data_IF_362780811029
#
_entry.id   IF_362780811029
#
_cell.length_a   1.000
_cell.length_b   1.000
_cell.length_c   1.000
_cell.angle_alpha   90.00
_cell.angle_beta   90.00
_cell.angle_gamma   90.00
#
_symmetry.space_group_name_H-M   'P 1'
#
loop_
_entity.id
_entity.type
_entity.pdbx_description
1 polymer ?
#
# COMPACT_ATOMS: atom_id res chain seq x y z
N UNK A 1 26.19 1.60 -63.67
CA UNK A 1 26.23 1.50 -62.42
C UNK A 1 25.88 2.27 -61.68
N UNK A 2 24.76 2.03 -60.95
CA UNK A 2 24.11 3.54 -59.96
C UNK A 2 23.79 2.79 -58.72
N UNK A 3 24.89 2.64 -58.07
CA UNK A 3 24.90 2.72 -56.12
C UNK A 3 24.39 3.78 -55.43
N UNK A 4 22.96 3.50 -55.23
CA UNK A 4 22.31 4.48 -54.40
C UNK A 4 22.56 4.49 -52.91
N UNK A 5 23.14 5.06 -52.34
CA UNK A 5 23.78 5.18 -50.73
C UNK A 5 22.47 4.92 -49.95
N UNK A 6 21.65 4.53 -49.36
CA UNK A 6 21.06 4.45 -48.55
C UNK A 6 21.01 4.82 -47.18
N UNK A 7 20.67 6.11 -46.37
CA UNK A 7 21.20 6.69 -45.29
C UNK A 7 20.11 5.87 -44.03
N UNK A 8 20.67 4.99 -43.18
CA UNK A 8 19.89 4.44 -42.43
C UNK A 8 19.80 5.28 -41.13
N UNK A 9 18.45 5.87 -41.12
CA UNK A 9 18.21 6.84 -39.54
C UNK A 9 17.78 5.96 -38.48
N UNK A 10 18.85 5.50 -37.61
CA UNK A 10 18.93 4.82 -36.74
C UNK A 10 17.83 5.78 -35.62
N UNK A 11 16.79 6.06 -35.25
CA UNK A 11 15.76 5.93 -34.59
C UNK A 11 15.92 5.71 -33.10
N UNK A 12 17.31 6.28 -32.06
CA UNK A 12 17.18 6.20 -31.06
C UNK A 12 15.88 6.33 -30.19
N UNK A 13 14.89 5.21 -29.84
CA UNK A 13 13.93 4.74 -29.48
C UNK A 13 14.71 5.12 -27.70
N UNK A 14 14.59 6.66 -27.00
CA UNK A 14 15.02 6.71 -26.13
C UNK A 14 13.24 5.76 -25.08
N UNK A 15 14.10 5.26 -24.20
CA UNK A 15 12.95 4.39 -23.20
C UNK A 15 12.07 5.62 -22.55
N UNK A 16 11.40 5.89 -22.61
CA UNK A 16 10.52 7.10 -21.61
C UNK A 16 9.90 6.74 -20.34
N UNK A 17 11.69 6.51 -19.48
CA UNK A 17 12.07 6.51 -18.35
C UNK A 17 10.47 7.51 -17.39
N UNK A 18 9.68 6.89 -17.09
CA UNK A 18 8.63 8.02 -16.69
C UNK A 18 8.90 8.24 -14.95
N UNK A 19 9.87 9.53 -15.27
CA UNK A 19 10.52 9.99 -14.60
C UNK A 19 9.19 10.99 -12.97
N UNK A 20 8.67 9.92 -12.62
CA UNK A 20 8.02 10.29 -11.82
C UNK A 20 8.39 11.72 -10.91
N UNK A 21 8.21 12.72 -11.13
CA UNK A 21 9.24 13.57 -10.49
C UNK A 21 9.61 13.89 -8.57
N UNK A 22 10.34 13.49 -8.78
CA UNK A 22 10.87 13.23 -6.99
C UNK A 22 9.96 14.13 -6.04
N UNK A 23 9.33 15.05 -6.56
CA UNK A 23 8.35 15.83 -5.36
C UNK A 23 7.59 14.91 -5.32
N UNK A 24 7.08 14.06 -5.59
CA UNK A 24 5.77 13.25 -4.96
C UNK A 24 6.53 12.36 -3.78
N UNK A 25 7.61 12.44 -3.44
CA UNK A 25 8.59 11.52 -2.55
C UNK A 25 8.26 11.92 -1.27
N UNK A 26 7.99 13.04 -0.58
CA UNK A 26 8.10 13.80 0.62
C UNK A 26 7.01 14.50 0.93
N UNK A 27 5.60 14.39 0.54
CA UNK A 27 4.02 14.47 1.41
C UNK A 27 4.21 12.85 1.61
N UNK A 28 4.18 12.33 3.34
CA UNK A 28 3.35 11.10 3.59
C UNK A 28 2.17 11.27 3.12
N UNK A 29 2.23 10.21 1.67
CA UNK A 29 0.56 10.44 1.33
C UNK A 29 0.56 9.29 2.97
N UNK A 30 -0.43 10.03 3.41
CA UNK A 30 -1.69 9.35 4.88
C UNK A 30 -2.28 8.49 4.05
N UNK A 31 -2.00 7.58 3.75
CA UNK A 31 -2.52 6.64 3.19
C UNK A 31 -3.71 6.42 3.56
N UNK A 32 -5.14 6.73 2.85
CA UNK A 32 -6.29 6.46 3.53
C UNK A 32 -6.72 4.87 4.00
N UNK A 33 -6.48 5.82 5.63
CA UNK A 33 -7.06 4.43 6.39
C UNK A 33 -8.33 3.65 5.59
N UNK A 34 -9.36 3.88 4.74
CA UNK A 34 -10.36 3.35 4.66
C UNK A 34 -11.46 2.93 5.57
N UNK A 35 -11.78 4.21 6.76
CA UNK A 35 -12.08 3.72 7.56
C UNK A 35 -11.60 2.72 9.12
N UNK A 36 -10.91 1.93 8.88
CA UNK A 36 -10.09 0.71 9.82
C UNK A 36 -9.56 1.60 10.84
N UNK A 37 -9.45 2.63 11.11
CA UNK A 37 -9.48 3.69 12.32
C UNK A 37 -11.09 3.90 12.58
N UNK A 38 -12.00 3.87 12.46
CA UNK A 38 -13.61 3.73 12.48
C UNK A 38 -13.66 1.97 12.93
N UNK A 39 -13.03 0.89 12.34
CA UNK A 39 -13.02 -0.39 12.46
C UNK A 39 -12.38 -1.10 13.66
N UNK A 40 -11.78 -0.35 14.64
CA UNK A 40 -10.58 -0.36 15.55
C UNK A 40 -11.45 0.57 16.81
N UNK A 41 -12.75 1.37 16.64
CA UNK A 41 -13.37 2.37 17.42
C UNK A 41 -13.14 1.61 18.85
N UNK A 42 -12.99 0.10 19.34
CA UNK A 42 -12.71 -0.43 20.37
C UNK A 42 -11.57 -0.71 20.94
N UNK A 43 -11.12 -0.28 19.97
CA UNK A 43 -8.87 0.39 20.81
C UNK A 43 -8.48 1.62 20.21
N UNK A 44 -9.90 2.84 20.29
CA UNK A 44 -9.30 4.38 20.00
C UNK A 44 -8.69 4.43 18.46
N UNK A 45 -9.18 3.71 17.30
CA UNK A 45 -9.05 3.90 16.03
C UNK A 45 -7.49 3.27 16.06
N UNK A 46 -6.48 2.70 16.93
CA UNK A 46 -5.59 1.53 16.93
C UNK A 46 -5.85 0.26 17.02
N UNK A 47 -4.42 -0.54 16.37
CA UNK A 47 -4.60 -1.91 16.40
C UNK A 47 -3.59 -2.13 17.59
N UNK A 48 -3.95 -2.82 18.68
CA UNK A 48 -3.25 -3.60 20.05
C UNK A 48 -2.92 -4.91 19.48
N UNK A 49 -1.42 -4.85 19.59
CA UNK A 49 -1.31 -6.13 18.86
C UNK A 49 -0.11 -6.90 20.48
N UNK A 50 -0.47 -8.22 20.06
CA UNK A 50 -0.09 -9.30 20.93
C UNK A 50 1.17 -8.99 21.67
N UNK A 51 2.01 -8.96 20.71
CA UNK A 51 3.72 -9.00 20.64
C UNK A 51 3.94 -7.41 21.04
N UNK A 52 3.16 -6.11 21.18
CA UNK A 52 3.38 -5.15 20.96
C UNK A 52 1.77 -4.09 21.50
N UNK A 53 1.88 -4.16 23.02
CA UNK A 53 1.05 -3.23 23.82
C UNK A 53 0.78 -1.88 22.97
N UNK A 54 1.50 -1.47 22.49
CA UNK A 54 1.70 0.08 21.62
C UNK A 54 0.55 0.08 20.65
N UNK A 55 -0.43 0.73 20.80
CA UNK A 55 -1.15 0.90 19.80
C UNK A 55 -0.54 1.36 18.26
N UNK A 56 -0.76 0.69 17.20
CA UNK A 56 -0.54 1.26 15.87
C UNK A 56 -1.10 1.67 15.25
N UNK A 57 -1.32 2.64 14.69
CA UNK A 57 -2.25 3.35 14.22
C UNK A 57 -2.63 2.75 12.67
N UNK A 58 -3.66 2.44 12.10
CA UNK A 58 -4.05 2.16 10.44
C UNK A 58 -3.40 2.36 8.82
N UNK A 59 -2.76 3.93 9.28
CA UNK A 59 -2.19 4.40 8.45
C UNK A 59 -0.37 4.38 8.45
N UNK A 60 0.10 3.37 9.80
CA UNK A 60 1.38 3.26 10.01
C UNK A 60 1.71 1.78 9.26
N UNK A 61 1.46 1.93 8.12
CA UNK A 61 1.76 0.39 7.50
C UNK A 61 3.24 -0.49 7.67
N UNK A 62 4.17 0.51 7.79
CA UNK A 62 5.64 0.19 8.37
C UNK A 62 5.56 -0.36 9.55
N UNK A 63 4.88 -0.08 10.75
CA UNK A 63 4.41 -0.26 12.00
C UNK A 63 3.76 -1.39 12.19
N UNK A 64 2.86 -1.54 10.92
CA UNK A 64 2.27 -3.10 11.23
C UNK A 64 2.54 -3.87 10.72
N UNK A 65 3.38 -3.79 9.54
CA UNK A 65 4.47 -4.89 8.83
C UNK A 65 5.54 -4.97 9.96
N UNK A 66 5.96 -4.52 10.58
CA UNK A 66 7.44 -5.01 11.92
C UNK A 66 6.48 -6.09 12.89
N UNK A 67 5.27 -6.12 12.90
CA UNK A 67 4.38 -7.43 14.01
C UNK A 67 4.93 -8.29 13.31
N UNK A 68 5.04 -9.51 14.40
CA UNK A 68 5.20 -10.91 14.02
C UNK A 68 3.76 -11.23 12.91
N UNK A 69 3.90 -12.29 11.90
CA UNK A 69 2.90 -12.35 11.01
C UNK A 69 1.90 -12.72 11.63
N UNK A 70 1.51 -13.70 13.04
CA UNK A 70 0.46 -13.74 14.21
C UNK A 70 -0.76 -12.40 13.90
N UNK A 71 0.13 -11.10 14.27
CA UNK A 71 -0.57 -9.87 14.73
C UNK A 71 -0.56 -9.58 12.98
N UNK A 72 0.19 -9.72 12.05
CA UNK A 72 -0.15 -8.82 11.13
C UNK A 72 -1.41 -9.86 10.43
N UNK A 73 -1.62 -11.04 10.53
CA UNK A 73 -2.76 -11.76 10.30
C UNK A 73 -3.97 -11.11 11.03
N UNK A 74 -3.77 -10.97 12.11
CA UNK A 74 -4.82 -10.67 13.10
C UNK A 74 -5.49 -9.19 12.66
N UNK A 75 -4.52 -8.29 12.34
CA UNK A 75 -4.99 -6.70 11.94
C UNK A 75 -5.77 -7.03 10.52
N UNK A 76 -5.07 -8.15 9.54
CA UNK A 76 -6.01 -7.84 8.42
C UNK A 76 -7.70 -8.56 8.78
N UNK A 77 -7.68 -9.47 9.76
CA UNK A 77 -8.86 -10.29 10.08
C UNK A 77 -9.76 -9.44 10.63
N UNK A 78 -9.12 -7.88 11.34
CA UNK A 78 -10.16 -7.62 12.10
C UNK A 78 -10.85 -6.34 11.04
N UNK A 79 -9.97 -5.41 10.65
CA UNK A 79 -9.79 -4.26 10.05
C UNK A 79 -11.05 -4.97 8.40
N UNK A 80 -10.54 -5.78 7.56
CA UNK A 80 -11.00 -6.59 6.56
C UNK A 80 -12.92 -6.26 6.06
N UNK A 81 -13.38 -7.27 7.50
CA UNK A 81 -14.75 -7.09 7.00
C UNK A 81 -15.49 -5.90 7.04
N UNK A 82 -14.66 -4.89 8.18
CA UNK A 82 -15.41 -3.39 8.27
C UNK A 82 -15.15 -2.12 7.25
N UNK A 83 -13.58 -2.77 6.98
CA UNK A 83 -13.24 -1.84 5.55
C UNK A 83 -14.53 -2.41 4.13
N UNK A 84 -14.25 -3.28 3.90
CA UNK A 84 -14.93 -4.24 2.78
C UNK A 84 -16.37 -4.22 2.67
N UNK A 85 -16.72 -3.98 4.24
CA UNK A 85 -18.11 -3.44 4.32
C UNK A 85 -18.90 -1.75 3.94
N UNK A 86 -19.33 -2.03 4.80
CA UNK A 86 -20.40 -0.23 4.56
C UNK A 86 -20.03 0.72 5.18
N UNK A 87 -18.61 0.29 6.62
CA UNK A 87 -18.11 1.70 6.60
C UNK A 87 -16.97 2.09 5.62
N UNK A 88 -16.41 1.15 5.42
CA UNK A 88 -15.00 1.32 4.13
C UNK A 88 -15.65 2.09 3.12
N UNK A 89 -16.80 1.75 2.81
CA UNK A 89 -17.54 1.98 1.72
C UNK A 89 -18.31 3.43 1.77
N UNK A 90 -18.47 3.60 2.32
CA UNK A 90 -18.79 5.14 3.05
C UNK A 90 -17.74 6.34 3.43
N UNK A 91 -16.68 5.99 4.21
CA UNK A 91 -15.32 6.60 4.34
C UNK A 91 -14.76 6.83 3.45
N UNK A 92 -14.60 5.84 2.39
CA UNK A 92 -13.82 6.27 1.07
C UNK A 92 -14.09 5.51 -0.22
N UNK A 93 -13.55 6.02 -1.63
CA UNK A 93 -14.04 5.32 -2.69
C UNK A 93 -13.73 3.92 -2.66
N UNK A 94 -13.82 3.25 -4.27
CA UNK A 94 -13.59 2.09 -4.23
C UNK A 94 -11.74 2.21 -4.57
N UNK A 95 -12.05 2.57 -5.52
CA UNK A 95 -9.82 2.96 -5.43
C UNK A 95 -9.15 2.89 -4.49
N UNK A 96 -9.51 3.99 -3.60
CA UNK A 96 -8.97 4.38 -2.36
C UNK A 96 -8.58 2.73 -1.22
N UNK A 97 -9.98 2.29 -1.19
CA UNK A 97 -9.68 0.72 -0.64
C UNK A 97 -9.01 -0.41 -1.40
N UNK A 98 -9.04 -0.36 -2.61
CA UNK A 98 -8.37 -1.16 -3.60
C UNK A 98 -7.05 -0.50 -3.11
N UNK A 99 -6.47 0.90 -3.22
CA UNK A 99 -4.90 1.16 -2.98
C UNK A 99 -4.54 1.14 -1.54
N UNK A 100 -5.40 0.96 -0.09
CA UNK A 100 -5.19 0.98 1.02
C UNK A 100 -4.43 -0.84 0.88
N UNK A 101 -5.35 -1.74 0.23
CA UNK A 101 -5.10 -2.92 0.68
C UNK A 101 -3.74 -3.68 -0.41
N UNK A 102 -3.75 -2.86 -1.50
CA UNK A 102 -2.46 -3.02 -2.38
C UNK A 102 -1.11 -2.23 -1.59
N UNK A 103 -1.25 -1.73 -1.27
CA UNK A 103 -0.07 -0.98 -0.22
C UNK A 103 0.25 -1.62 0.80
N UNK A 104 -1.09 -2.02 1.68
CA UNK A 104 -0.71 -2.51 2.82
C UNK A 104 0.33 -4.01 2.44
N UNK A 105 -0.13 -4.73 1.28
CA UNK A 105 0.57 -5.98 0.88
C UNK A 105 1.78 -5.50 0.50
N UNK A 106 1.96 -4.26 -0.90
CA UNK A 106 3.41 -4.25 -1.22
C UNK A 106 4.25 -4.00 0.16
N UNK A 107 3.86 -3.07 0.91
CA UNK A 107 4.66 -2.62 2.28
C UNK A 107 4.97 -4.13 2.79
N UNK A 108 3.99 -4.67 3.34
CA UNK A 108 4.29 -6.07 4.32
C UNK A 108 5.56 -6.81 3.70
N UNK A 109 5.28 -7.21 2.06
CA UNK A 109 6.31 -7.91 1.62
C UNK A 109 7.58 -7.09 1.09
N UNK A 110 7.72 -6.08 1.63
CA UNK A 110 9.35 -5.73 1.39
C UNK A 110 10.25 -6.64 2.25
N UNK A 111 11.52 -6.53 1.87
CA UNK A 111 12.68 -7.70 2.35
C UNK A 111 13.19 -7.53 3.37
N UNK A 112 12.60 -5.88 4.13
CA UNK A 112 12.82 -5.37 5.61
C UNK A 112 11.59 -6.56 6.80
N UNK A 113 10.52 -6.25 6.10
CA UNK A 113 9.18 -7.31 6.82
C UNK A 113 9.35 -8.44 6.39
N UNK A 114 9.41 -9.18 5.28
CA UNK A 114 9.26 -10.35 5.07
C UNK A 114 7.77 -11.00 4.92
N UNK A 115 6.41 -10.39 5.41
CA UNK A 115 5.05 -10.58 6.03
C UNK A 115 4.36 -10.67 4.69
N UNK A 116 3.45 -11.73 5.06
CA UNK A 116 2.45 -12.47 4.10
C UNK A 116 0.65 -11.59 4.48
N UNK A 117 0.20 -11.04 3.52
CA UNK A 117 -1.08 -9.57 3.49
C UNK A 117 -2.12 -10.96 3.09
N UNK A 118 -3.03 -11.79 3.58
CA UNK A 118 -4.25 -12.21 3.36
C UNK A 118 -5.32 -11.16 3.27
N UNK A 119 -5.36 -10.35 2.24
CA UNK A 119 -6.60 -9.41 1.57
C UNK A 119 -7.19 -10.34 0.66
N UNK A 120 -7.73 -11.21 0.09
CA UNK A 120 -8.73 -11.97 -0.99
C UNK A 120 -10.03 -11.24 -0.82
#
# INVERSE_FOLDING_TARGET
MKTATFITIIAAAVPAVWSLPASVASKPFAVPTCGAETCLASTHGTFVATSAPNGTAPNDLGGICSLPQDDVTRYVQTVKPCVDGDVGKKACTPGAIYQYKDLLKTVCALPEYKKQVEWA
#
